data_IF_033906293997
#
_entry.id   IF_033906293997
#
_cell.length_a   1.000
_cell.length_b   1.000
_cell.length_c   1.000
_cell.angle_alpha   90.00
_cell.angle_beta   90.00
_cell.angle_gamma   90.00
#
_symmetry.space_group_name_H-M   'P 1'
#
loop_
_entity.id
_entity.type
_entity.pdbx_description
1 polymer ?
#
# COMPACT_ATOMS: atom_id res chain seq x y z
N UNK A 1 17.70 20.73 -19.23
CA UNK A 1 16.64 21.47 -18.03
C UNK A 1 16.50 20.72 -17.35
N UNK A 2 16.62 20.05 -16.33
CA UNK A 2 15.69 19.16 -14.96
C UNK A 2 15.41 19.98 -13.86
N UNK A 3 14.10 19.97 -14.11
CA UNK A 3 13.54 20.46 -13.10
C UNK A 3 13.70 19.49 -12.24
N UNK A 4 14.72 19.51 -10.89
CA UNK A 4 14.44 19.05 -9.69
C UNK A 4 13.16 19.67 -8.81
N UNK A 5 12.81 18.39 -8.59
CA UNK A 5 11.08 18.21 -8.15
C UNK A 5 11.49 18.25 -6.54
N UNK A 6 11.63 19.12 -5.80
CA UNK A 6 12.01 18.67 -4.39
C UNK A 6 10.70 18.64 -3.77
N UNK A 7 9.84 17.88 -3.71
CA UNK A 7 8.91 17.45 -2.56
C UNK A 7 9.51 17.65 -1.11
N UNK A 8 8.49 18.77 -0.78
CA UNK A 8 8.69 19.40 0.71
C UNK A 8 9.24 17.94 1.49
N UNK A 9 10.17 17.71 2.31
CA UNK A 9 10.81 17.61 3.24
C UNK A 9 10.18 17.67 4.69
N UNK A 10 8.89 17.88 4.50
CA UNK A 10 8.07 17.67 5.65
C UNK A 10 7.95 16.33 6.51
N UNK A 11 8.53 15.99 7.10
CA UNK A 11 8.50 14.42 8.24
C UNK A 11 7.58 14.58 9.24
N UNK A 12 6.05 14.34 8.62
CA UNK A 12 5.67 14.43 9.69
C UNK A 12 5.57 12.65 8.79
N UNK A 13 6.25 11.63 10.26
CA UNK A 13 5.87 10.51 10.17
C UNK A 13 3.82 9.85 10.18
N UNK A 14 3.29 10.67 10.73
CA UNK A 14 1.73 10.44 10.39
C UNK A 14 1.54 10.35 9.17
N UNK A 15 2.12 11.52 8.71
CA UNK A 15 1.87 12.22 6.50
C UNK A 15 1.70 10.89 6.21
N UNK A 16 2.62 10.39 6.20
CA UNK A 16 3.10 9.11 5.27
C UNK A 16 2.44 8.10 5.58
N UNK A 17 2.18 7.82 7.22
CA UNK A 17 1.67 6.50 7.18
C UNK A 17 0.22 6.65 7.07
N UNK A 18 -0.85 8.11 6.81
CA UNK A 18 -1.96 8.47 6.29
C UNK A 18 -2.13 8.47 4.82
N UNK A 19 -0.73 8.83 3.90
CA UNK A 19 -0.87 8.39 2.42
C UNK A 19 -0.73 6.82 2.21
N UNK A 20 -0.25 6.35 2.87
CA UNK A 20 -0.19 4.97 2.41
C UNK A 20 -1.39 4.13 2.72
N UNK A 21 -2.05 4.27 4.26
CA UNK A 21 -3.78 3.93 4.11
C UNK A 21 -4.46 4.14 3.05
N UNK A 22 -4.33 5.52 2.87
CA UNK A 22 -5.72 5.97 2.35
C UNK A 22 -5.46 5.52 0.79
N UNK A 23 -4.01 5.55 -0.23
CA UNK A 23 -3.72 5.08 -0.85
C UNK A 23 -3.90 3.63 -1.37
N UNK A 24 -3.50 2.93 -0.04
CA UNK A 24 -3.92 1.29 -0.35
C UNK A 24 -5.04 0.70 -0.15
N UNK A 25 -6.24 1.85 0.18
CA UNK A 25 -7.65 1.66 0.26
C UNK A 25 -8.24 1.99 -1.24
N UNK A 26 -6.90 2.45 -1.90
CA UNK A 26 -7.39 2.76 -3.32
C UNK A 26 -6.89 2.05 -4.44
N UNK A 27 -6.40 0.79 -3.66
CA UNK A 27 -5.58 0.00 -4.47
C UNK A 27 -3.73 0.73 -5.05
N UNK A 28 -3.47 1.56 -4.77
CA UNK A 28 -2.32 1.82 -4.68
C UNK A 28 -1.26 1.91 -3.34
N UNK A 29 -1.08 0.52 -2.91
CA UNK A 29 -0.44 0.25 -1.71
C UNK A 29 1.01 0.27 -1.78
N UNK A 30 2.12 1.09 -1.06
CA UNK A 30 3.36 0.94 -1.04
C UNK A 30 4.25 2.45 -1.77
N UNK A 31 2.87 3.76 -2.00
CA UNK A 31 3.57 4.81 -2.39
C UNK A 31 4.19 5.86 -1.20
N UNK A 32 3.72 5.15 -0.25
CA UNK A 32 4.35 5.98 1.34
C UNK A 32 5.60 5.59 1.45
N UNK A 33 6.05 3.95 1.16
CA UNK A 33 6.96 3.58 0.78
C UNK A 33 8.17 4.44 -0.29
N UNK A 34 7.51 4.48 -1.47
CA UNK A 34 8.48 5.33 -2.26
C UNK A 34 8.77 6.46 -2.15
N UNK A 35 7.73 7.31 -1.34
CA UNK A 35 8.36 9.09 -1.46
C UNK A 35 9.14 8.62 -0.05
N UNK A 36 9.27 8.03 1.01
CA UNK A 36 10.27 7.87 2.12
C UNK A 36 11.49 7.24 1.50
N UNK A 37 11.74 6.87 0.15
CA UNK A 37 13.11 6.84 -0.55
C UNK A 37 13.05 5.52 -0.26
N UNK A 38 12.58 4.38 -0.34
CA UNK A 38 12.37 2.75 -0.08
C UNK A 38 11.80 2.49 -1.29
N UNK A 39 12.35 2.62 -2.59
CA UNK A 39 11.79 2.36 -3.69
C UNK A 39 11.68 0.69 -4.02
N UNK A 40 12.49 0.02 -4.09
CA UNK A 40 12.17 -1.44 -3.48
C UNK A 40 10.80 -1.77 -2.90
N UNK A 41 11.21 -1.53 -1.33
CA UNK A 41 9.35 -2.24 -0.76
C UNK A 41 8.44 -1.84 -0.93
N UNK A 42 7.98 -0.40 -1.47
CA UNK A 42 7.02 0.44 -2.33
C UNK A 42 6.44 -0.35 -3.26
N UNK A 43 7.33 -0.96 -4.04
CA UNK A 43 7.39 -1.63 -5.50
C UNK A 43 6.67 -3.00 -5.05
N UNK A 44 7.33 -3.65 -4.25
CA UNK A 44 6.81 -5.24 -3.90
C UNK A 44 5.49 -4.76 -3.06
N UNK A 45 5.20 -4.09 -2.60
CA UNK A 45 3.46 -3.59 -1.67
C UNK A 45 2.90 -3.51 -2.87
N UNK A 46 3.27 -2.86 -3.79
CA UNK A 46 2.47 -2.27 -4.80
C UNK A 46 1.99 -3.97 -5.70
N UNK A 47 3.59 -4.22 -6.45
CA UNK A 47 2.76 -5.81 -7.11
C UNK A 47 2.07 -6.84 -6.10
N UNK A 48 2.42 -6.54 -4.79
CA UNK A 48 2.16 -7.64 -3.86
C UNK A 48 0.68 -7.98 -3.70
N UNK A 49 0.31 -6.21 -3.60
CA UNK A 49 -1.04 -5.82 -3.35
C UNK A 49 -1.80 -6.36 -4.80
N UNK A 50 -1.55 -5.87 -5.84
CA UNK A 50 -2.49 -6.62 -7.02
C UNK A 50 -2.12 -7.86 -7.73
N UNK A 51 -1.32 -8.51 -7.08
CA UNK A 51 -1.34 -9.95 -7.29
C UNK A 51 -2.03 -11.01 -6.48
N UNK A 52 -1.91 -10.33 -5.48
CA UNK A 52 -3.51 -10.64 -4.36
C UNK A 52 -5.05 -10.30 -4.43
N UNK A 53 -5.01 -9.24 -4.97
CA UNK A 53 -6.40 -8.84 -5.49
C UNK A 53 -7.07 -9.27 -7.04
N UNK A 54 -5.73 -9.80 -7.48
CA UNK A 54 -5.61 -10.77 -8.72
C UNK A 54 -6.22 -12.28 -8.06
N UNK A 55 -5.73 -13.03 -7.46
CA UNK A 55 -5.63 -13.93 -6.70
C UNK A 55 -6.51 -14.42 -5.95
N UNK A 56 -7.70 -13.50 -5.45
CA UNK A 56 -8.83 -13.27 -4.37
C UNK A 56 -9.71 -13.47 -5.69
N UNK A 57 -9.80 -12.53 -6.62
CA UNK A 57 -10.60 -12.03 -7.90
C UNK A 57 -11.20 -13.50 -8.87
N UNK A 58 -9.64 -14.25 -8.84
CA UNK A 58 -9.61 -15.45 -9.47
C UNK A 58 -10.23 -16.74 -8.47
N UNK A 59 -10.48 -16.58 -7.07
CA UNK A 59 -10.94 -17.50 -5.96
C UNK A 59 -12.15 -17.16 -6.08
N UNK A 60 -12.97 -15.85 -6.23
CA UNK A 60 -13.91 -15.76 -6.04
C UNK A 60 -14.98 -15.90 -7.43
N UNK A 61 -14.47 -15.83 -8.07
CA UNK A 61 -14.85 -16.30 -9.36
C UNK A 61 -15.21 -17.90 -9.44
N UNK A 62 -14.43 -18.50 -9.02
CA UNK A 62 -13.95 -20.04 -9.09
C UNK A 62 -14.99 -20.58 -8.00
N UNK A 63 -15.06 -19.95 -6.52
CA UNK A 63 -15.55 -20.49 -5.22
C UNK A 63 -17.36 -20.09 -5.50
N UNK A 64 -17.55 -19.32 -6.60
CA UNK A 64 -18.86 -18.55 -6.67
C UNK A 64 -19.16 -17.30 -5.23
N UNK A 65 -18.10 -16.56 -5.05
CA UNK A 65 -18.40 -15.53 -4.33
C UNK A 65 -18.07 -15.66 -2.52
N UNK A 66 -17.47 -17.09 -2.74
CA UNK A 66 -17.14 -17.43 -1.03
C UNK A 66 -15.70 -16.28 -0.88
N UNK A 67 -14.81 -16.46 -2.00
CA UNK A 67 -13.54 -16.11 -2.02
C UNK A 67 -13.47 -14.06 -1.90
N UNK A 68 -15.07 -13.55 -1.59
CA UNK A 68 -15.24 -12.30 -1.40
C UNK A 68 -15.20 -12.14 0.16
N UNK A 69 -15.61 -13.03 0.63
CA UNK A 69 -15.57 -12.38 2.19
C UNK A 69 -14.19 -12.35 2.92
N UNK A 70 -13.31 -13.07 2.33
CA UNK A 70 -11.94 -12.60 2.70
C UNK A 70 -11.51 -11.26 1.99
N UNK A 71 -12.01 -10.32 1.22
CA UNK A 71 -12.11 -9.13 0.72
C UNK A 71 -12.05 -8.62 1.90
N UNK A 72 -13.13 -7.75 2.21
CA UNK A 72 -13.41 -7.04 3.15
C UNK A 72 -12.37 -6.72 4.66
N UNK A 73 -11.76 -7.99 4.96
CA UNK A 73 -10.86 -7.64 6.24
C UNK A 73 -9.53 -7.50 5.45
N UNK A 74 -9.54 -8.08 4.82
CA UNK A 74 -7.93 -7.72 3.79
C UNK A 74 -7.78 -6.36 3.61
N UNK A 75 -9.01 -6.12 3.18
CA UNK A 75 -8.75 -4.41 2.45
C UNK A 75 -8.40 -3.30 3.65
N UNK A 76 -8.82 -4.08 4.71
CA UNK A 76 -8.32 -3.35 6.39
C UNK A 76 -6.98 -3.34 6.67
N UNK A 77 -7.10 -4.36 7.04
CA UNK A 77 -5.22 -5.12 7.71
C UNK A 77 -4.50 -4.65 7.14
N UNK A 78 -4.35 -5.10 5.84
CA UNK A 78 -2.87 -5.14 5.20
C UNK A 78 -2.66 -3.87 4.71
N UNK A 79 -3.87 -2.43 4.56
CA UNK A 79 -2.71 -1.03 4.26
C UNK A 79 -3.26 -0.81 5.67
N UNK A 80 -3.66 -0.96 6.90
CA UNK A 80 -3.41 -0.59 8.12
C UNK A 80 -1.72 -1.30 8.61
N UNK A 81 -1.44 -2.75 8.47
CA UNK A 81 -0.42 -3.30 8.32
C UNK A 81 0.92 -2.67 7.68
N UNK A 82 0.83 -1.85 6.15
CA UNK A 82 1.75 -1.36 6.22
C UNK A 82 2.03 0.19 6.23
N UNK A 83 0.96 0.90 7.17
CA UNK A 83 1.19 2.28 7.55
C UNK A 83 1.89 1.89 8.56
N UNK A 84 1.28 0.57 9.34
CA UNK A 84 1.83 1.04 11.14
C UNK A 84 3.25 0.48 10.70
N UNK A 85 4.14 -0.37 9.91
CA UNK A 85 5.41 -0.63 9.46
C UNK A 85 6.34 0.75 9.04
N UNK A 86 5.47 1.61 8.20
CA UNK A 86 6.11 2.95 7.71
C UNK A 86 6.02 3.91 9.24
N UNK A 87 5.39 3.52 10.51
CA UNK A 87 5.67 4.58 11.18
C UNK A 87 6.40 4.33 12.32
N UNK A 88 7.03 2.83 12.01
CA UNK A 88 8.13 2.59 13.03
C UNK A 88 9.41 2.32 12.87
N UNK A 89 9.67 2.70 11.25
CA UNK A 89 11.06 2.44 10.85
C UNK A 89 11.49 4.01 11.02
N UNK A 90 12.63 3.89 11.63
CA UNK A 90 13.47 5.61 11.74
C UNK A 90 14.21 5.62 10.62
N UNK A 91 13.99 7.63 10.08
CA UNK A 91 14.15 8.00 9.53
C UNK A 91 15.36 8.45 8.75
#
# INVERSE_FOLDING_TARGET
MAVPVYVTRTKGFGCLSVVEFVCGFLGFLGIGWMVSGNILRGLLYLLGWWGLMFALAALTFFTGGLGGVCWAPLQIIVPLASALQLSGEPA
#
